data_IF_030460620784
#
_entry.id   IF_030460620784
#
_cell.length_a   1.000
_cell.length_b   1.000
_cell.length_c   1.000
_cell.angle_alpha   90.00
_cell.angle_beta   90.00
_cell.angle_gamma   90.00
#
_symmetry.space_group_name_H-M   'P 1'
#
loop_
_entity.id
_entity.type
_entity.pdbx_description
1 polymer ?
#
# COMPACT_ATOMS: atom_id res chain seq x y z
N UNK A 1 -15.00 1.61 -21.58
CA UNK A 1 -14.09 1.83 -20.38
C UNK A 1 -14.37 0.03 -20.13
N UNK A 2 -12.68 0.22 -19.10
CA UNK A 2 -12.94 -1.21 -18.76
C UNK A 2 -13.55 -1.56 -17.25
N UNK A 3 -14.21 -2.49 -17.31
CA UNK A 3 -15.12 -2.43 -16.13
C UNK A 3 -14.20 -2.47 -14.56
N UNK A 4 -14.95 -2.05 -13.61
CA UNK A 4 -14.77 -1.99 -12.49
C UNK A 4 -14.15 -3.10 -11.93
N UNK A 5 -13.02 -3.16 -10.86
CA UNK A 5 -12.55 -3.85 -9.84
C UNK A 5 -13.78 -4.13 -8.82
N UNK A 6 -14.12 -5.82 -8.42
CA UNK A 6 -14.55 -5.57 -7.27
C UNK A 6 -13.96 -6.86 -6.41
N UNK A 7 -14.70 -6.95 -5.39
CA UNK A 7 -13.90 -8.36 -4.34
C UNK A 7 -14.25 -9.68 -4.92
N UNK A 8 -15.59 -10.07 -5.96
CA UNK A 8 -15.88 -10.98 -6.45
C UNK A 8 -14.58 -10.95 -7.27
N UNK A 9 -14.02 -10.00 -8.03
CA UNK A 9 -12.95 -10.14 -9.01
C UNK A 9 -12.00 -10.59 -8.75
N UNK A 10 -11.38 -10.35 -7.83
CA UNK A 10 -10.24 -10.70 -6.90
C UNK A 10 -10.16 -12.34 -6.56
N UNK A 11 -11.24 -12.64 -5.95
CA UNK A 11 -11.80 -13.97 -5.39
C UNK A 11 -11.41 -14.93 -6.50
N UNK A 12 -12.68 -14.33 -7.70
CA UNK A 12 -11.86 -15.04 -8.81
C UNK A 12 -10.77 -15.20 -9.47
N UNK A 13 -10.01 -14.20 -9.38
CA UNK A 13 -8.51 -13.93 -10.14
C UNK A 13 -7.51 -15.12 -9.00
N UNK A 14 -7.96 -15.25 -7.63
CA UNK A 14 -7.23 -16.50 -6.77
C UNK A 14 -7.16 -18.14 -7.55
N UNK A 15 -8.95 -18.01 -7.44
CA UNK A 15 -9.02 -19.43 -8.34
C UNK A 15 -8.70 -19.52 -9.71
N UNK A 16 -8.53 -18.72 -10.74
CA UNK A 16 -8.39 -18.56 -12.11
C UNK A 16 -6.65 -19.26 -11.65
N UNK A 17 -6.00 -18.86 -10.76
CA UNK A 17 -4.41 -18.51 -11.08
C UNK A 17 -3.71 -17.30 -11.28
N UNK A 18 -4.74 -16.26 -11.44
CA UNK A 18 -3.89 -14.71 -12.04
C UNK A 18 -3.66 -13.86 -10.88
N UNK A 19 -2.46 -13.56 -10.79
CA UNK A 19 -2.12 -12.62 -9.98
C UNK A 19 -2.48 -11.37 -10.28
N UNK A 20 -2.88 -10.90 -8.71
CA UNK A 20 -3.55 -9.63 -8.15
C UNK A 20 -2.76 -8.53 -8.68
N UNK A 21 -2.21 -7.67 -8.68
CA UNK A 21 -1.39 -6.43 -8.96
C UNK A 21 -2.07 -5.06 -8.15
N UNK A 22 -1.38 -5.17 -7.11
CA UNK A 22 -1.79 -3.65 -5.81
C UNK A 22 -0.38 -2.99 -5.89
N UNK A 23 -1.04 -1.78 -5.55
CA UNK A 23 0.43 -0.18 -5.92
C UNK A 23 -0.18 1.09 -4.89
N UNK A 24 0.24 0.96 -3.71
CA UNK A 24 0.77 2.08 -2.83
C UNK A 24 0.85 3.96 -3.34
N UNK A 25 -0.34 4.56 -3.25
CA UNK A 25 0.19 5.67 -4.41
C UNK A 25 -0.10 6.75 -2.97
N UNK A 26 0.09 8.05 -2.85
CA UNK A 26 -0.21 9.10 -1.91
C UNK A 26 -1.17 10.73 -2.90
N UNK A 27 -0.74 10.06 -3.93
CA UNK A 27 -1.55 11.32 -4.77
C UNK A 27 -2.50 11.58 -5.95
N UNK A 28 -3.16 12.43 -6.05
CA UNK A 28 -3.68 12.79 -7.69
C UNK A 28 -3.39 11.91 -8.59
N UNK A 29 -1.93 12.54 -8.73
CA UNK A 29 -1.47 12.18 -10.24
C UNK A 29 -0.77 10.72 -10.52
N UNK A 30 -0.44 10.49 -9.44
CA UNK A 30 0.40 9.13 -9.06
C UNK A 30 -1.04 7.86 -9.55
N UNK A 31 -1.96 7.79 -8.62
CA UNK A 31 -3.47 7.49 -9.00
C UNK A 31 -3.84 7.37 -10.20
N UNK A 32 -3.86 8.13 -11.02
CA UNK A 32 -4.53 8.29 -12.20
C UNK A 32 -3.63 7.40 -12.83
N UNK A 33 -2.12 7.56 -12.80
CA UNK A 33 -1.36 6.71 -13.51
C UNK A 33 -1.29 5.31 -13.22
N UNK A 34 -1.39 4.87 -11.99
CA UNK A 34 -1.36 3.38 -12.18
C UNK A 34 -2.73 2.79 -12.72
N UNK A 35 -3.84 3.26 -12.27
CA UNK A 35 -5.32 3.25 -12.66
C UNK A 35 -5.24 3.08 -14.16
N UNK A 36 -4.94 3.49 -15.13
CA UNK A 36 -4.40 3.86 -16.40
C UNK A 36 -3.70 2.46 -16.52
N UNK A 37 -2.47 2.62 -15.87
CA UNK A 37 -1.52 1.12 -15.93
C UNK A 37 -2.44 -0.39 -15.68
N UNK A 38 -3.20 -0.13 -15.16
CA UNK A 38 -4.17 -1.23 -15.14
C UNK A 38 -4.49 -1.92 -13.93
N UNK A 39 -3.83 -1.72 -12.85
CA UNK A 39 -3.85 -1.87 -11.34
C UNK A 39 -5.24 -2.84 -10.57
N UNK A 40 -5.22 -3.65 -10.01
CA UNK A 40 -6.18 -3.97 -9.94
C UNK A 40 -6.76 -3.77 -8.22
N UNK A 41 -5.89 -3.03 -7.75
CA UNK A 41 -5.64 -2.51 -6.02
C UNK A 41 -4.90 -0.99 -6.35
N UNK A 42 -5.47 -0.02 -5.73
CA UNK A 42 -4.61 1.26 -5.64
C UNK A 42 -5.16 1.35 -4.04
N UNK A 43 -4.13 0.80 -3.14
CA UNK A 43 -4.01 1.77 -1.79
C UNK A 43 -3.16 2.96 -1.33
N UNK A 44 -3.81 3.45 -0.44
CA UNK A 44 -3.34 4.27 -0.23
C UNK A 44 -2.92 4.17 1.69
N UNK A 45 -1.13 3.77 1.70
CA UNK A 45 -0.55 3.81 2.72
C UNK A 45 -0.47 4.38 4.39
N UNK A 46 -0.22 4.16 4.99
CA UNK A 46 -0.31 5.06 6.20
C UNK A 46 1.81 5.16 6.49
N UNK A 47 2.39 4.59 5.64
CA UNK A 47 3.88 4.37 4.70
C UNK A 47 3.58 6.12 4.12
N UNK A 48 2.58 6.88 4.01
CA UNK A 48 2.65 8.44 3.50
C UNK A 48 3.34 9.24 4.78
N UNK A 49 3.57 8.95 6.04
CA UNK A 49 3.88 9.76 7.10
C UNK A 49 5.57 9.37 6.92
N UNK A 50 6.02 8.24 6.37
CA UNK A 50 7.86 7.89 5.86
C UNK A 50 8.38 8.49 4.70
N UNK A 51 7.29 8.19 3.77
CA UNK A 51 8.00 8.30 2.21
C UNK A 51 8.07 9.66 1.95
N UNK A 52 6.58 10.52 2.17
CA UNK A 52 6.27 11.68 1.69
C UNK A 52 6.96 12.78 3.16
N UNK A 53 6.40 12.43 4.16
CA UNK A 53 6.72 13.45 5.64
C UNK A 53 7.83 13.82 6.33
N UNK A 54 8.87 12.27 6.02
CA UNK A 54 10.25 12.11 6.71
C UNK A 54 9.61 11.65 7.91
N UNK A 55 8.51 11.06 8.27
CA UNK A 55 8.28 10.81 9.50
C UNK A 55 9.38 9.80 9.89
N UNK A 56 9.86 9.15 10.94
CA UNK A 56 10.67 7.89 11.37
C UNK A 56 10.04 6.14 11.15
N UNK A 57 8.61 6.54 11.26
CA UNK A 57 7.97 4.99 11.14
C UNK A 57 6.45 5.77 10.44
N UNK A 58 5.66 5.03 10.52
CA UNK A 58 4.13 5.48 10.23
C UNK A 58 3.02 5.31 11.18
N UNK A 59 3.52 5.37 12.88
CA UNK A 59 2.64 5.70 13.98
C UNK A 59 2.16 6.89 14.24
N UNK A 60 2.80 7.72 13.87
CA UNK A 60 2.53 9.28 13.90
C UNK A 60 1.35 9.85 12.82
N UNK A 61 1.28 9.21 11.65
CA UNK A 61 -0.22 9.23 10.94
C UNK A 61 -1.06 8.92 11.59
N UNK A 62 -2.05 10.34 11.37
CA UNK A 62 -3.26 10.70 11.84
C UNK A 62 -4.51 10.33 10.91
N UNK A 63 -5.80 9.42 11.40
CA UNK A 63 -6.75 9.52 10.88
C UNK A 63 -7.01 10.88 9.92
N UNK A 64 -7.48 11.66 10.55
CA UNK A 64 -7.59 13.08 9.32
C UNK A 64 -6.32 13.18 8.35
N UNK A 65 -5.10 13.01 8.17
CA UNK A 65 -4.40 13.07 7.27
C UNK A 65 -4.39 11.82 6.33
N UNK A 66 -4.86 10.45 7.11
CA UNK A 66 -5.00 9.26 6.22
C UNK A 66 -6.90 9.87 5.32
N UNK A 67 -7.73 10.27 5.72
CA UNK A 67 -8.87 10.73 5.36
C UNK A 67 -8.60 11.80 3.38
N UNK A 68 -7.49 12.61 4.28
CA UNK A 68 -6.62 14.10 3.20
C UNK A 68 -6.47 12.99 1.83
N UNK A 69 -5.45 12.27 2.25
CA UNK A 69 -4.54 11.91 1.15
C UNK A 69 -5.27 10.64 0.26
N UNK A 70 -6.66 10.05 1.50
CA UNK A 70 -6.89 9.30 0.57
C UNK A 70 -8.40 9.85 -0.23
N UNK A 71 -8.90 10.77 -0.08
CA UNK A 71 -9.90 11.51 -0.88
C UNK A 71 -8.99 11.86 -2.20
N UNK A 72 -7.32 12.53 -1.87
CA UNK A 72 -6.76 12.81 -3.23
C UNK A 72 -6.77 11.85 -4.19
N UNK A 73 -6.25 10.15 -3.74
CA UNK A 73 -5.92 8.97 -4.42
C UNK A 73 -7.41 8.68 -5.13
N UNK A 74 -8.77 8.76 -4.00
CA UNK A 74 -10.13 8.73 -5.02
C UNK A 74 -10.41 9.38 -6.18
N UNK A 75 -9.72 10.48 -6.01
CA UNK A 75 -10.15 11.60 -7.07
C UNK A 75 -9.80 11.34 -8.57
N UNK A 76 -8.82 10.42 -8.41
CA UNK A 76 -7.75 10.23 -9.25
C UNK A 76 -8.42 8.48 -9.93
N UNK A 77 -8.79 7.50 -9.35
CA UNK A 77 -9.09 6.05 -9.61
C UNK A 77 -10.19 5.73 -10.28
N UNK A 78 -10.47 5.04 -11.28
CA UNK A 78 -11.44 5.18 -12.12
C UNK A 78 -11.92 3.77 -12.09
N UNK A 79 -11.04 3.02 -12.21
CA UNK A 79 -11.30 1.47 -12.27
C UNK A 79 -10.56 0.31 -11.16
N UNK A 80 -9.59 0.59 -10.91
CA UNK A 80 -9.26 -0.04 -9.41
C UNK A 80 -10.22 0.15 -8.23
N UNK A 81 -9.94 -0.48 -7.29
CA UNK A 81 -10.53 -0.38 -5.95
C UNK A 81 -9.25 0.27 -5.25
N UNK A 82 -9.88 0.52 -4.24
CA UNK A 82 -9.01 1.60 -3.73
C UNK A 82 -9.38 1.34 -1.74
N UNK A 83 -8.25 0.61 -1.79
CA UNK A 83 -7.74 0.46 -0.56
C UNK A 83 -7.43 1.29 0.58
N UNK A 84 -7.73 1.63 1.94
CA UNK A 84 -6.82 2.49 2.63
C UNK A 84 -6.71 2.05 3.77
N UNK A 85 -5.19 2.60 4.31
CA UNK A 85 -4.71 1.26 5.57
C UNK A 85 -5.04 2.55 6.79
N UNK A 86 -5.22 1.74 7.92
CA UNK A 86 -5.73 2.75 9.75
C UNK A 86 -4.81 3.27 9.83
N UNK A 87 -4.15 4.03 10.06
CA UNK A 87 -3.07 4.66 11.50
C UNK A 87 -3.45 4.35 12.21
N UNK A 88 -1.98 4.21 12.94
CA UNK A 88 -2.00 3.21 14.53
C UNK A 88 -2.75 3.95 15.21
N UNK A 89 -3.91 3.39 16.53
CA UNK A 89 -4.92 3.78 17.16
C UNK A 89 -6.32 3.10 17.13
N UNK A 90 -7.31 3.33 16.13
CA UNK A 90 -8.26 3.00 16.22
C UNK A 90 -9.03 1.59 16.17
N UNK A 91 -7.97 1.01 15.94
CA UNK A 91 -7.58 -0.64 16.16
C UNK A 91 -7.39 -0.80 17.30
N UNK A 92 -6.16 -0.79 17.94
CA UNK A 92 -5.82 -0.93 19.35
C UNK A 92 -6.39 -0.51 20.06
N UNK A 93 -8.17 0.66 20.03
CA UNK A 93 -9.16 0.92 20.83
C UNK A 93 -10.22 0.15 20.75
N UNK A 94 -9.83 -0.96 19.75
CA UNK A 94 -11.31 -1.90 20.20
C UNK A 94 -12.12 -1.74 18.78
N UNK A 95 -13.11 -2.95 18.82
CA UNK A 95 -13.82 -3.05 17.55
C UNK A 95 -15.21 -2.11 17.33
N UNK A 96 -15.63 -1.20 18.39
CA UNK A 96 -16.11 0.00 18.24
C UNK A 96 -15.34 1.04 17.55
N UNK A 97 -14.41 1.30 18.29
CA UNK A 97 -13.34 2.31 17.30
C UNK A 97 -12.69 2.25 15.71
N UNK A 98 -13.07 0.55 15.75
CA UNK A 98 -12.59 0.03 14.24
C UNK A 98 -13.60 0.50 13.37
N UNK A 99 -14.67 0.09 14.17
CA UNK A 99 -16.42 0.59 13.01
C UNK A 99 -15.88 2.05 12.78
N UNK A 100 -16.09 2.82 13.64
CA UNK A 100 -16.03 4.16 13.55
C UNK A 100 -15.09 4.48 12.11
N UNK A 101 -13.96 4.25 12.98
CA UNK A 101 -13.40 4.80 11.34
C UNK A 101 -13.15 3.93 10.38
N UNK A 102 -13.87 2.92 10.18
CA UNK A 102 -13.51 2.41 8.85
C UNK A 102 -15.06 2.80 8.09
N UNK A 103 -16.04 3.66 9.00
CA UNK A 103 -17.26 4.43 8.24
C UNK A 103 -16.65 5.54 8.22
N UNK A 104 -16.10 6.14 8.58
CA UNK A 104 -15.59 7.65 8.52
C UNK A 104 -14.48 7.11 7.04
N UNK A 105 -13.54 6.55 6.46
CA UNK A 105 -12.81 6.41 5.49
C UNK A 105 -14.10 5.70 4.51
N UNK A 106 -15.01 5.20 4.38
CA UNK A 106 -15.66 4.77 3.14
C UNK A 106 -16.69 6.22 3.61
N UNK A 107 -17.36 7.16 4.18
CA UNK A 107 -17.98 8.29 3.68
C UNK A 107 -17.75 9.22 3.51
N UNK A 108 -15.86 9.67 4.15
CA UNK A 108 -15.48 10.95 4.25
C UNK A 108 -14.52 10.95 2.97
N UNK A 109 -13.84 9.73 2.97
CA UNK A 109 -12.69 9.27 1.78
C UNK A 109 -13.25 8.71 0.70
N UNK A 110 -14.73 7.36 0.72
CA UNK A 110 -14.83 6.91 -0.44
C UNK A 110 -13.93 5.74 -0.56
N UNK A 111 -13.16 5.40 0.44
CA UNK A 111 -12.34 4.13 -0.14
C UNK A 111 -13.72 3.16 -0.07
N UNK A 112 -13.10 1.65 -0.95
CA UNK A 112 -13.79 0.90 -1.13
C UNK A 112 -13.81 -0.50 -0.27
N UNK A 113 -12.18 -0.31 0.18
CA UNK A 113 -12.04 -1.43 1.40
C UNK A 113 -11.29 -0.84 2.36
N UNK A 114 -10.73 -1.28 4.14
CA UNK A 114 -9.71 -0.85 4.76
C UNK A 114 -8.93 -1.88 4.87
N UNK A 115 -7.85 -1.34 5.01
CA UNK A 115 -6.44 -1.95 5.36
C UNK A 115 -5.83 -2.05 6.72
N UNK A 116 -6.12 -3.08 7.79
CA UNK A 116 -5.96 -3.21 9.12
C UNK A 116 -3.95 -4.04 9.17
N UNK A 117 -3.23 -3.21 9.63
CA UNK A 117 -1.85 -3.07 9.94
C UNK A 117 -2.18 -4.30 12.10
N UNK A 118 -1.56 -5.34 11.55
CA UNK A 118 -1.32 -6.43 12.91
C UNK A 118 -3.24 -6.94 12.69
N UNK A 119 -3.80 -7.15 12.04
CA UNK A 119 -5.33 -8.02 12.41
C UNK A 119 -5.31 -8.95 12.90
N UNK A 120 -4.23 -10.37 12.90
CA UNK A 120 -4.37 -11.21 13.60
C UNK A 120 -4.51 -11.14 15.41
N UNK A 121 -4.22 -10.13 15.28
CA UNK A 121 -4.13 -9.83 16.90
C UNK A 121 -5.73 -9.24 17.64
N UNK A 122 -6.52 -8.84 16.42
CA UNK A 122 -7.87 -7.98 16.95
C UNK A 122 -8.75 -8.15 15.34
N UNK A 123 -9.07 -10.21 15.78
CA UNK A 123 -10.03 -10.56 14.94
C UNK A 123 -11.45 -10.22 15.28
N UNK A 124 -11.81 -9.73 16.36
CA UNK A 124 -12.89 -9.48 16.80
C UNK A 124 -13.07 -8.02 16.12
N UNK A 125 -12.13 -7.13 15.83
CA UNK A 125 -12.71 -5.89 14.93
C UNK A 125 -12.31 -5.93 13.83
N UNK A 126 -11.97 -7.34 12.85
CA UNK A 126 -12.09 -7.27 11.97
C UNK A 126 -13.65 -7.99 11.52
N UNK A 127 -14.38 -9.05 12.52
CA UNK A 127 -15.62 -9.10 12.06
C UNK A 127 -16.59 -8.10 12.71
N UNK A 128 -16.61 -7.15 13.57
CA UNK A 128 -16.87 -6.07 13.30
C UNK A 128 -17.41 -5.41 12.01
N UNK A 129 -15.79 -5.08 11.69
CA UNK A 129 -16.23 -4.15 10.51
C UNK A 129 -16.78 -4.44 9.38
N UNK A 130 -16.19 -6.29 9.00
CA UNK A 130 -17.14 -7.51 7.76
C UNK A 130 -18.54 -7.05 8.17
N UNK A 131 -19.12 -7.26 9.48
CA UNK A 131 -20.33 -7.07 9.67
C UNK A 131 -21.11 -5.93 9.23
N UNK A 132 -20.43 -5.15 9.82
CA UNK A 132 -20.88 -3.44 8.91
C UNK A 132 -21.01 -3.41 7.55
N UNK A 133 -20.62 -4.52 7.08
CA UNK A 133 -20.40 -4.62 5.67
C UNK A 133 -19.55 -3.76 4.68
N UNK A 134 -18.27 -3.46 5.25
CA UNK A 134 -17.00 -2.78 4.64
C UNK A 134 -16.21 -3.98 4.54
N UNK A 135 -15.45 -3.85 2.99
CA UNK A 135 -14.37 -4.82 3.05
C UNK A 135 -13.24 -4.79 3.77
N UNK A 136 -12.90 -5.88 4.18
CA UNK A 136 -11.60 -6.03 5.08
C UNK A 136 -10.32 -6.71 4.45
N UNK A 137 -9.39 -5.76 4.11
CA UNK A 137 -7.63 -6.44 4.05
C UNK A 137 -6.90 -6.23 5.37
N UNK A 138 -6.91 -7.86 5.65
CA UNK A 138 -6.06 -8.05 6.91
C UNK A 138 -4.27 -8.29 7.01
N UNK A 139 -3.94 -7.45 7.05
CA UNK A 139 -2.36 -7.16 7.11
C UNK A 139 -2.01 -8.31 8.77
N UNK A 140 -0.90 -9.01 8.18
CA UNK A 140 -0.72 -9.81 9.40
C UNK A 140 0.97 -10.42 9.32
N UNK A 141 1.71 -11.20 9.84
CA UNK A 141 2.76 -11.82 9.39
C UNK A 141 3.25 -10.63 11.05
N UNK A 142 4.96 -10.45 10.45
CA UNK A 142 5.53 -9.09 10.91
C UNK A 142 5.11 -7.57 10.17
N UNK A 143 4.71 -7.28 11.29
CA UNK A 143 3.92 -6.00 10.59
C UNK A 143 4.36 -4.92 10.71
N UNK A 144 4.88 -3.63 9.89
CA UNK A 144 4.97 -2.07 10.53
C UNK A 144 4.62 -1.79 11.87
N UNK A 145 3.51 -2.01 12.28
CA UNK A 145 2.90 -1.26 13.09
C UNK A 145 3.03 -2.17 14.42
N UNK A 146 3.47 -3.61 14.17
CA UNK A 146 3.87 -5.11 15.28
C UNK A 146 5.17 -4.96 15.50
N UNK A 147 6.01 -4.48 14.83
CA UNK A 147 7.51 -4.59 14.74
C UNK A 147 8.59 -4.47 15.89
N UNK A 148 8.21 -3.78 16.43
CA UNK A 148 8.72 -3.56 17.89
C UNK A 148 8.24 -4.37 18.76
N UNK A 149 7.04 -5.10 18.75
CA UNK A 149 6.95 -6.49 19.13
C UNK A 149 8.22 -7.46 19.27
N UNK A 150 8.37 -7.75 17.74
CA UNK A 150 9.32 -8.38 17.35
C UNK A 150 11.02 -7.69 17.70
N UNK A 151 10.99 -7.34 18.11
CA UNK A 151 12.41 -6.43 18.43
C UNK A 151 12.42 -5.73 17.65
N UNK A 152 12.09 -5.47 16.03
CA UNK A 152 12.08 -4.89 15.11
C UNK A 152 11.83 -3.87 14.83
N UNK A 153 12.79 -2.99 13.96
CA UNK A 153 12.68 -0.82 13.46
C UNK A 153 11.83 -1.27 12.27
N UNK A 154 11.23 0.09 12.04
CA UNK A 154 10.45 -0.46 10.66
C UNK A 154 11.57 -0.14 9.47
N UNK A 155 12.78 0.10 9.36
CA UNK A 155 13.65 -0.10 8.54
C UNK A 155 13.79 -1.81 8.05
N UNK A 156 14.46 -2.29 9.33
CA UNK A 156 14.52 -3.36 8.94
C UNK A 156 13.57 -4.48 8.39
N UNK A 157 12.42 -4.44 8.29
CA UNK A 157 11.44 -4.98 7.90
C UNK A 157 11.69 -4.94 6.13
N UNK A 158 11.93 -4.05 5.80
CA UNK A 158 12.33 -3.68 4.28
C UNK A 158 13.54 -4.23 3.80
N UNK A 159 14.64 -4.77 4.89
CA UNK A 159 15.90 -5.48 4.99
C UNK A 159 15.66 -6.85 3.54
N UNK A 160 16.81 -6.45 2.75
CA UNK A 160 16.78 -7.96 1.76
C UNK A 160 16.91 -9.42 2.63
N UNK A 161 16.09 -10.17 2.29
CA UNK A 161 15.96 -11.64 2.86
C UNK A 161 14.88 -11.41 4.67
N UNK A 162 14.02 -10.24 4.72
CA UNK A 162 13.21 -10.33 6.09
C UNK A 162 12.29 -11.12 5.12
N UNK A 163 12.10 -12.32 6.58
CA UNK A 163 10.68 -12.91 6.08
C UNK A 163 10.60 -13.57 7.76
N UNK A 164 9.29 -14.03 7.36
CA UNK A 164 8.85 -14.65 8.95
C UNK A 164 9.93 -15.97 9.32
N UNK A 165 10.21 -16.50 10.24
CA UNK A 165 10.91 -17.84 10.32
C UNK A 165 9.80 -18.88 10.14
N UNK A 166 10.29 -19.92 9.47
CA UNK A 166 9.63 -21.59 9.45
C UNK A 166 8.62 -21.64 10.56
N UNK A 167 9.28 -21.46 11.56
CA UNK A 167 8.54 -21.98 13.27
C UNK A 167 7.53 -21.38 13.54
N UNK A 168 7.51 -20.16 12.30
CA UNK A 168 5.58 -19.78 12.58
C UNK A 168 4.77 -20.65 11.89
N UNK A 169 5.14 -21.27 10.58
CA UNK A 169 4.27 -21.76 10.31
C UNK A 169 3.09 -21.99 10.11
N UNK A 170 2.96 -23.06 11.00
CA UNK A 170 1.46 -23.52 12.00
C UNK A 170 0.70 -22.42 12.26
N UNK A 171 1.37 -21.66 13.15
CA UNK A 171 0.85 -19.94 13.56
C UNK A 171 0.07 -19.38 12.44
N UNK A 172 0.87 -18.98 11.50
CA UNK A 172 0.67 -18.30 10.93
C UNK A 172 -0.46 -18.47 9.98
N UNK A 173 -0.62 -20.28 9.71
CA UNK A 173 -1.80 -20.58 8.82
C UNK A 173 -2.99 -20.85 9.94
N UNK A 174 -2.89 -20.61 11.45
CA UNK A 174 -3.67 -20.88 11.96
C UNK A 174 -4.45 -19.55 12.13
N UNK A 175 -3.51 -18.76 11.89
CA UNK A 175 -3.87 -16.95 12.07
C UNK A 175 -5.00 -16.18 11.21
N UNK A 176 -4.19 -16.99 9.75
CA UNK A 176 -4.80 -16.55 8.13
C UNK A 176 -6.54 -16.88 8.15
N UNK A 177 -6.70 -18.76 8.35
CA UNK A 177 -7.81 -18.73 8.70
C UNK A 177 -8.87 -18.15 9.71
N UNK A 178 -7.95 -17.83 10.74
CA UNK A 178 -8.84 -17.12 12.24
C UNK A 178 -9.25 -15.59 11.38
N UNK A 179 -8.41 -14.99 10.75
CA UNK A 179 -8.88 -13.85 9.87
C UNK A 179 -9.99 -13.86 8.81
N UNK A 180 -9.87 -15.44 7.60
CA UNK A 180 -10.74 -15.73 7.25
C UNK A 180 -11.92 -15.36 7.50
N UNK A 181 -12.34 -16.16 8.74
CA UNK A 181 -13.48 -16.79 9.42
C UNK A 181 -14.45 -15.38 9.98
N UNK A 182 -13.25 -14.91 10.28
CA UNK A 182 -13.81 -12.96 11.09
C UNK A 182 -14.19 -12.64 9.52
N UNK A 183 -14.02 -12.83 8.50
CA UNK A 183 -14.45 -12.31 7.35
C UNK A 183 -13.45 -11.35 6.80
N UNK A 184 -12.62 -11.24 6.50
CA UNK A 184 -11.99 -10.63 6.02
C UNK A 184 -11.70 -10.96 4.63
N UNK A 185 -12.16 -10.14 3.70
CA UNK A 185 -12.12 -10.34 2.16
C UNK A 185 -10.60 -10.48 1.48
N UNK A 186 -9.75 -10.22 1.76
CA UNK A 186 -8.13 -10.07 1.48
C UNK A 186 -7.52 -10.07 2.62
N UNK A 187 -6.44 -11.11 2.50
CA UNK A 187 -5.17 -10.93 3.30
C UNK A 187 -3.73 -10.16 2.62
N UNK A 188 -3.31 -9.63 3.76
CA UNK A 188 -1.70 -9.15 3.07
C UNK A 188 -0.78 -9.64 4.20
N UNK A 189 0.20 -10.53 3.52
CA UNK A 189 0.85 -11.44 4.21
C UNK A 189 2.25 -10.79 4.13
N UNK A 190 2.37 -10.19 5.11
CA UNK A 190 4.09 -9.31 5.94
C UNK A 190 5.50 -10.27 5.66
N UNK A 191 6.15 -9.90 4.83
CA UNK A 191 7.38 -10.90 4.75
C UNK A 191 7.03 -12.22 4.94
N UNK A 192 6.21 -12.47 3.73
CA UNK A 192 5.90 -14.03 3.74
C UNK A 192 6.53 -15.17 3.70
N UNK A 193 7.71 -14.81 2.98
CA UNK A 193 8.81 -15.81 2.91
C UNK A 193 8.20 -17.06 1.54
N UNK A 194 9.24 -17.69 1.24
CA UNK A 194 9.45 -19.15 -0.03
C UNK A 194 8.57 -20.53 0.96
N UNK A 195 8.69 -20.51 2.09
CA UNK A 195 8.52 -21.52 2.71
C UNK A 195 7.26 -21.39 3.43
N UNK A 196 6.69 -20.76 4.08
CA UNK A 196 5.28 -20.30 4.84
C UNK A 196 4.43 -19.63 3.75
N UNK A 197 4.80 -18.59 2.87
CA UNK A 197 3.91 -17.97 2.02
C UNK A 197 3.24 -19.13 1.13
N UNK A 198 3.07 -20.02 0.71
CA UNK A 198 2.78 -20.99 -0.20
C UNK A 198 1.96 -21.87 0.60
N UNK A 199 2.09 -22.17 2.01
CA UNK A 199 1.28 -22.91 2.89
C UNK A 199 0.02 -21.95 3.55
N UNK A 200 0.19 -20.76 3.59
CA UNK A 200 -1.11 -20.04 3.69
C UNK A 200 -1.50 -19.48 2.79
N UNK A 201 -1.14 -19.68 1.73
CA UNK A 201 -2.00 -19.61 0.67
C UNK A 201 -3.04 -20.33 -0.12
N UNK A 202 -2.56 -21.69 0.26
CA UNK A 202 -3.09 -23.19 0.24
C UNK A 202 -4.32 -23.12 1.27
N UNK A 203 -4.30 -23.07 2.70
CA UNK A 203 -5.05 -23.07 3.93
C UNK A 203 -6.33 -21.81 3.83
N UNK A 204 -6.61 -20.76 3.11
CA UNK A 204 -7.21 -20.39 2.66
C UNK A 204 -8.22 -19.66 1.24
N UNK A 205 -9.21 -19.59 1.30
CA UNK A 205 -10.15 -19.13 -0.03
C UNK A 205 -9.80 -17.62 -0.35
N UNK A 206 -9.52 -17.30 0.63
CA UNK A 206 -9.59 -15.65 0.28
C UNK A 206 -8.49 -15.03 -0.14
N UNK A 207 -8.27 -14.07 -1.21
CA UNK A 207 -6.68 -13.66 -1.56
C UNK A 207 -5.88 -13.96 -0.63
N UNK A 208 -4.40 -14.06 -0.95
CA UNK A 208 -3.70 -13.91 0.04
C UNK A 208 -2.36 -12.65 -1.06
N UNK A 209 -2.11 -11.27 -0.45
CA UNK A 209 -1.20 -10.66 -1.09
C UNK A 209 -0.37 -10.33 -0.43
N UNK A 210 1.32 -10.19 -1.19
CA UNK A 210 2.36 -9.63 0.39
C UNK A 210 2.88 -7.91 -0.26
N UNK A 211 2.76 -7.18 0.35
CA UNK A 211 3.69 -5.68 0.38
C UNK A 211 5.33 -6.03 0.70
N UNK A 212 5.70 -6.35 1.74
CA UNK A 212 6.71 -6.53 2.17
C UNK A 212 6.95 -7.71 2.25
N UNK A 213 8.56 -8.40 1.58
CA UNK A 213 8.92 -9.26 1.85
C UNK A 213 7.67 -10.04 0.82
N UNK A 214 6.88 -10.39 0.15
CA UNK A 214 6.19 -11.07 -0.79
C UNK A 214 6.66 -11.71 -2.25
N UNK A 215 6.56 -12.81 -2.68
CA UNK A 215 7.03 -12.98 -3.77
C UNK A 215 5.82 -13.93 -4.81
N UNK A 216 6.52 -14.57 -5.67
CA UNK A 216 6.24 -14.92 -6.47
C UNK A 216 4.75 -16.41 -6.35
N UNK A 217 4.93 -16.86 -4.99
CA UNK A 217 4.11 -17.90 -4.35
C UNK A 217 2.92 -17.27 -3.82
N UNK A 218 2.72 -16.16 -3.85
CA UNK A 218 1.65 -15.40 -3.56
C UNK A 218 0.60 -15.11 -4.29
N UNK A 219 -0.73 -14.78 -4.21
CA UNK A 219 -1.95 -14.61 -4.93
C UNK A 219 -1.83 -13.46 -5.66
N UNK A 220 -0.58 -12.52 -5.23
CA UNK A 220 -0.60 -11.45 -5.64
C UNK A 220 0.50 -10.31 -4.90
N UNK A 221 0.64 -8.77 -5.37
CA UNK A 221 2.25 -8.19 -4.62
C UNK A 221 1.57 -6.77 -4.37
N UNK A 222 1.38 -6.37 -3.24
CA UNK A 222 0.98 -4.66 -3.19
C UNK A 222 2.72 -4.08 -3.03
N UNK A 223 2.99 -3.11 -4.05
CA UNK A 223 4.33 -2.38 -4.44
C UNK A 223 3.90 -0.92 -3.91
N UNK A 224 5.12 -0.16 -3.28
CA UNK A 224 5.05 0.96 -3.05
C UNK A 224 5.32 1.92 -4.62
N UNK A 225 4.50 2.85 -5.03
CA UNK A 225 5.12 2.92 -6.54
C UNK A 225 6.33 4.11 -6.53
N UNK A 226 6.47 4.38 -5.16
CA UNK A 226 7.82 5.17 -5.63
C UNK A 226 9.32 4.41 -5.70
N UNK A 227 9.09 3.51 -4.61
CA UNK A 227 9.97 1.95 -4.82
C UNK A 227 9.69 1.35 -6.11
N UNK A 228 8.80 1.27 -6.84
CA UNK A 228 9.06 0.65 -8.16
C UNK A 228 9.86 1.63 -9.39
N UNK A 229 9.59 3.03 -8.80
CA UNK A 229 9.83 3.41 -10.13
C UNK A 229 11.68 4.79 -10.07
N UNK A 230 11.94 4.23 -8.46
CA UNK A 230 12.72 5.41 -7.62
C UNK A 230 12.66 6.72 -7.88
N UNK A 231 11.19 6.83 -7.14
CA UNK A 231 10.94 8.17 -6.81
C UNK A 231 11.12 8.26 -5.26
N UNK A 232 12.62 8.39 -5.02
CA UNK A 232 13.06 8.77 -3.64
C UNK A 232 14.13 9.48 -3.83
N UNK A 233 14.68 10.65 -2.65
CA UNK A 233 16.14 11.40 -2.76
C UNK A 233 17.60 9.77 -2.66
N UNK A 234 17.13 8.94 -1.93
CA UNK A 234 17.66 7.84 -1.70
C UNK A 234 18.43 6.90 -3.28
N UNK A 235 17.44 7.16 -4.25
CA UNK A 235 17.82 6.41 -5.38
C UNK A 235 18.75 7.53 -6.22
N UNK A 236 19.11 8.22 -5.95
CA UNK A 236 20.17 9.59 -6.38
C UNK A 236 21.65 8.68 -6.44
N UNK A 237 21.97 7.94 -5.07
CA UNK A 237 22.87 7.47 -4.51
C UNK A 237 22.73 5.75 -4.62
N UNK A 238 21.70 5.30 -4.99
CA UNK A 238 21.49 3.64 -4.78
C UNK A 238 21.46 2.91 -6.49
N UNK A 239 22.28 2.12 -6.71
CA UNK A 239 22.00 1.18 -7.71
C UNK A 239 21.47 0.05 -7.70
N UNK A 240 20.04 0.16 -6.64
CA UNK A 240 19.30 -0.74 -6.41
C UNK A 240 18.24 -0.70 -7.84
N UNK A 241 17.98 -2.42 -8.47
CA UNK A 241 17.32 -2.57 -9.49
C UNK A 241 15.61 -1.74 -9.20
N UNK A 242 15.42 -1.22 -10.28
CA UNK A 242 14.01 -0.50 -10.17
C UNK A 242 13.66 -0.93 -11.77
N UNK A 243 12.45 -0.53 -11.83
CA UNK A 243 11.52 -0.23 -12.92
C UNK A 243 12.01 1.18 -13.77
N UNK A 244 11.99 2.27 -12.95
CA UNK A 244 13.28 3.60 -13.45
C UNK A 244 13.72 4.06 -12.49
N UNK A 245 14.44 5.15 -12.60
CA UNK A 245 15.05 5.77 -11.90
C UNK A 245 14.57 7.09 -12.18
N UNK A 246 13.47 7.35 -11.60
CA UNK A 246 12.35 9.05 -11.34
C UNK A 246 13.16 10.31 -10.93
N UNK A 247 14.17 9.56 -9.64
CA UNK A 247 14.73 10.96 -9.01
C UNK A 247 15.99 11.23 -9.68
N UNK A 248 16.30 10.54 -10.77
CA UNK A 248 17.37 10.95 -11.26
C UNK A 248 16.70 11.69 -12.49
N UNK A 249 16.22 11.30 -12.97
CA UNK A 249 15.40 11.91 -14.27
C UNK A 249 14.66 14.09 -13.52
N UNK A 250 14.22 13.46 -12.29
CA UNK A 250 13.73 14.60 -11.93
C UNK A 250 14.67 15.96 -11.08
N UNK A 251 15.82 15.16 -11.02
CA UNK A 251 17.00 15.78 -10.38
C UNK A 251 18.04 16.80 -11.63
N UNK A 252 18.16 15.81 -12.80
CA UNK A 252 18.73 16.48 -14.00
C UNK A 252 17.96 17.18 -14.66
N UNK A 253 16.55 17.25 -14.72
CA UNK A 253 15.55 18.21 -15.27
C UNK A 253 15.17 19.61 -14.91
N UNK A 254 15.46 19.25 -13.28
CA UNK A 254 15.63 20.68 -12.09
C UNK A 254 16.92 21.27 -12.26
N UNK A 255 18.14 20.99 -12.64
CA UNK A 255 19.27 21.27 -12.22
C UNK A 255 19.28 21.92 -13.95
N UNK A 256 18.89 21.48 -15.35
CA UNK A 256 18.89 22.16 -16.37
C UNK A 256 17.60 23.32 -16.53
N UNK A 257 16.73 23.45 -15.72
CA UNK A 257 16.11 24.59 -15.45
C UNK A 257 16.74 25.38 -14.90
N UNK A 258 17.69 25.27 -13.80
CA UNK A 258 18.05 26.51 -12.89
C UNK A 258 19.26 26.94 -13.49
N UNK A 259 19.93 25.82 -14.41
CA UNK A 259 20.67 26.66 -15.08
C UNK A 259 20.56 27.48 -16.35
N UNK A 260 19.05 27.11 -16.93
CA UNK A 260 18.52 28.16 -17.75
C UNK A 260 18.28 29.39 -16.93
N UNK A 261 17.81 29.49 -15.74
CA UNK A 261 17.29 30.65 -15.06
C UNK A 261 18.41 31.53 -15.14
N UNK A 262 19.55 30.80 -14.02
CA UNK A 262 20.43 31.45 -14.32
C UNK A 262 21.19 32.10 -14.70
N UNK A 263 21.33 31.41 -16.61
CA UNK A 263 22.31 32.23 -17.24
C UNK A 263 20.85 33.08 -18.58
N UNK A 264 20.02 33.30 -18.00
CA UNK A 264 18.97 33.90 -18.43
C UNK A 264 18.66 33.58 -20.05
N UNK A 265 18.49 32.27 -20.26
CA UNK A 265 17.97 31.60 -21.20
C UNK A 265 16.78 31.44 -21.52
N UNK A 266 16.13 31.10 -22.54
CA UNK A 266 14.49 31.11 -22.61
C UNK A 266 14.07 29.91 -22.07
N UNK A 267 13.24 29.81 -20.69
CA UNK A 267 12.85 28.37 -20.24
C UNK A 267 11.96 28.17 -21.08
N UNK A 268 12.00 26.54 -21.38
CA UNK A 268 11.38 25.53 -22.00
C UNK A 268 9.99 25.78 -21.40
N UNK A 269 9.08 25.75 -22.79
CA UNK A 269 6.95 25.81 -21.96
C UNK A 269 7.38 27.26 -21.52
N UNK A 270 7.73 28.27 -21.54
CA UNK A 270 7.94 29.40 -21.15
C UNK A 270 6.95 30.32 -22.69
N UNK A 271 6.67 31.66 -22.51
CA UNK A 271 5.90 32.39 -23.29
C UNK A 271 7.48 33.13 -24.29
N UNK A 272 7.56 32.58 -25.74
CA UNK A 272 8.44 33.19 -26.01
C UNK A 272 8.66 34.79 -26.23
N UNK A 273 9.93 35.03 -25.55
CA UNK A 273 10.01 36.51 -25.44
C UNK A 273 10.33 37.35 -26.75
N UNK A 274 9.06 37.81 -27.92
CA UNK A 274 9.43 38.56 -28.93
C UNK A 274 10.73 39.63 -28.57
N UNK A 275 11.78 39.34 -29.53
CA UNK A 275 12.96 41.06 -29.38
C UNK A 275 12.40 42.25 -30.18
N UNK A 276 11.66 43.12 -29.04
CA UNK A 276 11.39 44.35 -29.30
C UNK A 276 10.17 44.69 -29.32
N UNK A 277 9.23 44.00 -28.27
CA UNK A 277 8.42 44.97 -27.86
C UNK A 277 8.86 46.02 -26.48
#
# INVERSE_FOLDING_TARGET
MAAKVTIPTLQRMKREGRKIVGVVVWDYQMARIVDRAGVDIVSVGDTVGTNLWGQPNPLQVTMDQMIVVCQAVRRGVQRALVSVDFPFGPLQEGPDSAVRAAIRFVKDAGCDLVKLDGAALFPEAVAAIARAGIPVFAQFGITPQTALHYGMDYQAMSAPGAQVPAEMKEQLITEAQRLERAGASLIDFTNSGPVVGPEVVRAVAVPVLGGFGGGPWLDGRVRMAHAAIGYSAAALDSDAERYANVARIAFDAITAYADDVRSSRQIKGGVPVTPGS
#
